data_IF_479225350498
#
_entry.id   IF_479225350498
#
_cell.length_a   1.000
_cell.length_b   1.000
_cell.length_c   1.000
_cell.angle_alpha   90.00
_cell.angle_beta   90.00
_cell.angle_gamma   90.00
#
_symmetry.space_group_name_H-M   'P 1'
#
loop_
_entity.id
_entity.type
_entity.pdbx_description
1 polymer ?
#
# COMPACT_ATOMS: atom_id res chain seq x y z
N UNK A 1 20.45 -15.51 -9.75
CA UNK A 1 19.81 -14.28 -8.40
C UNK A 1 18.74 -14.92 -8.26
N UNK A 2 18.37 -14.32 -6.85
CA UNK A 2 17.28 -15.09 -6.23
C UNK A 2 16.08 -14.49 -6.26
N UNK A 3 15.20 -14.30 -6.78
CA UNK A 3 13.97 -14.03 -7.22
C UNK A 3 13.38 -13.25 -5.91
N UNK A 4 12.77 -12.27 -5.96
CA UNK A 4 12.01 -11.30 -4.54
C UNK A 4 10.71 -11.46 -4.82
N UNK A 5 9.93 -12.29 -4.80
CA UNK A 5 8.62 -12.05 -4.80
C UNK A 5 7.34 -11.52 -4.03
N UNK A 6 6.57 -10.81 -3.87
CA UNK A 6 5.76 -10.33 -3.50
C UNK A 6 5.02 -11.43 -2.21
N UNK A 7 5.24 -12.01 -1.10
CA UNK A 7 4.61 -13.06 -0.29
C UNK A 7 3.24 -12.71 0.14
N UNK A 8 2.84 -11.62 1.01
CA UNK A 8 1.83 -11.18 1.27
C UNK A 8 1.48 -9.12 1.49
N UNK A 9 0.67 -9.05 1.27
CA UNK A 9 -0.08 -7.50 1.35
C UNK A 9 -0.78 -8.25 2.53
N UNK A 10 -0.80 -6.26 3.53
CA UNK A 10 -1.37 -6.27 4.52
C UNK A 10 -2.19 -4.90 5.09
N UNK A 11 -3.21 -4.85 5.11
CA UNK A 11 -3.55 -3.14 5.78
C UNK A 11 -4.29 -3.06 6.87
N UNK A 12 -4.12 -1.76 7.27
CA UNK A 12 -5.12 -1.47 8.41
C UNK A 12 -5.20 0.47 8.68
N UNK A 13 -6.24 0.50 8.77
CA UNK A 13 -6.40 1.44 9.46
C UNK A 13 -5.88 2.54 10.98
N UNK A 14 -4.95 3.28 10.72
CA UNK A 14 -4.33 4.03 12.24
C UNK A 14 -4.46 5.29 11.99
N UNK A 15 -4.08 6.28 12.99
CA UNK A 15 -4.64 7.68 13.14
C UNK A 15 -3.14 8.17 12.58
N UNK A 16 -3.80 9.24 11.79
CA UNK A 16 -2.35 10.60 11.50
C UNK A 16 -2.33 11.43 13.06
N UNK A 17 -1.29 12.66 12.95
CA UNK A 17 -1.22 13.10 13.69
C UNK A 17 -2.04 14.18 14.49
N UNK A 18 -3.20 14.32 13.32
CA UNK A 18 -4.44 15.38 13.76
C UNK A 18 -5.62 14.06 14.13
N UNK A 19 -5.32 13.24 14.43
CA UNK A 19 -6.35 11.94 14.96
C UNK A 19 -7.32 11.53 13.95
N UNK A 20 -6.88 11.78 12.45
CA UNK A 20 -7.82 10.91 11.56
C UNK A 20 -6.78 9.81 11.17
N UNK A 21 -8.35 8.89 10.56
CA UNK A 21 -7.36 7.89 10.25
C UNK A 21 -6.99 8.06 8.83
N UNK A 22 -5.50 7.09 8.75
CA UNK A 22 -5.15 6.92 7.53
C UNK A 22 -4.76 5.49 7.30
N UNK A 23 -4.33 5.19 6.49
CA UNK A 23 -3.48 3.91 5.82
C UNK A 23 -2.49 3.69 6.52
N UNK A 24 -2.29 2.32 7.20
CA UNK A 24 -0.71 1.97 7.31
C UNK A 24 -0.72 0.42 6.11
N UNK A 25 0.22 0.32 5.34
CA UNK A 25 0.40 -0.79 4.62
C UNK A 25 1.72 -1.53 4.76
N UNK A 26 1.64 -2.99 4.83
CA UNK A 26 2.96 -4.16 5.04
C UNK A 26 2.95 -4.72 3.37
N UNK A 27 4.47 -4.75 3.03
CA UNK A 27 4.18 -6.03 2.50
C UNK A 27 5.37 -6.67 2.74
N UNK A 28 5.33 -7.93 2.52
CA UNK A 28 6.04 -9.03 2.73
C UNK A 28 6.76 -9.73 1.61
N UNK A 29 7.75 -10.27 1.42
CA UNK A 29 8.77 -10.58 0.19
C UNK A 29 8.91 -11.85 1.00
N UNK A 30 9.60 -13.12 -0.25
CA UNK A 30 9.86 -14.44 -0.07
C UNK A 30 11.02 -13.98 -0.20
N UNK A 31 11.62 -15.69 0.75
CA UNK A 31 13.20 -15.71 0.02
C UNK A 31 14.16 -15.26 1.12
N UNK A 32 13.56 -14.91 2.33
CA UNK A 32 14.87 -13.98 3.77
C UNK A 32 15.91 -15.14 3.57
N UNK A 33 16.57 -14.84 4.61
CA UNK A 33 17.73 -15.08 5.18
C UNK A 33 17.22 -16.38 5.44
N UNK A 34 18.18 -17.50 5.16
CA UNK A 34 18.15 -19.36 5.50
C UNK A 34 18.03 -18.99 6.90
N UNK A 35 17.03 -20.04 7.70
CA UNK A 35 16.76 -20.00 8.84
C UNK A 35 15.97 -19.41 9.63
N UNK A 36 15.76 -18.04 9.06
CA UNK A 36 14.75 -17.23 9.29
C UNK A 36 13.19 -17.51 9.10
N UNK A 37 12.11 -17.76 10.05
CA UNK A 37 10.91 -18.16 10.15
C UNK A 37 10.09 -17.09 9.65
N UNK A 38 10.45 -16.04 9.42
CA UNK A 38 9.80 -15.09 8.83
C UNK A 38 9.57 -14.70 7.26
N UNK A 39 10.69 -15.61 6.35
CA UNK A 39 10.88 -15.18 5.09
C UNK A 39 11.78 -13.66 4.64
N UNK A 40 11.40 -13.26 3.88
CA UNK A 40 12.10 -11.87 3.30
C UNK A 40 11.54 -10.58 4.44
N UNK A 41 12.04 -9.32 3.20
CA UNK A 41 12.12 -8.28 4.29
C UNK A 41 10.71 -8.03 4.12
N UNK A 42 10.61 -6.78 5.35
CA UNK A 42 9.40 -6.54 4.69
C UNK A 42 9.03 -4.75 4.99
N UNK A 43 8.05 -4.46 4.25
CA UNK A 43 8.40 -2.90 4.07
C UNK A 43 7.09 -2.18 4.91
N UNK A 44 6.99 -1.69 5.13
CA UNK A 44 5.86 -0.49 5.99
C UNK A 44 5.88 0.98 5.20
N UNK A 45 4.47 1.34 4.97
CA UNK A 45 4.53 3.16 4.77
C UNK A 45 2.83 3.05 5.55
N UNK A 46 3.08 4.12 5.92
CA UNK A 46 1.82 5.07 6.30
C UNK A 46 1.62 6.21 5.14
N UNK A 47 0.27 6.26 4.95
CA UNK A 47 0.02 7.22 3.81
C UNK A 47 -0.49 8.60 4.36
N UNK A 48 0.15 9.84 3.94
CA UNK A 48 0.12 10.99 4.31
C UNK A 48 -1.20 11.42 4.15
N UNK A 49 -1.31 12.22 4.67
CA UNK A 49 -2.90 13.05 4.33
C UNK A 49 -2.44 14.18 4.44
N UNK A 50 -3.10 15.40 3.40
CA UNK A 50 -2.74 16.60 3.44
C UNK A 50 -4.25 17.35 4.07
N UNK A 51 -3.98 17.96 4.70
CA UNK A 51 -5.36 18.95 5.44
C UNK A 51 -6.34 20.04 4.12
N UNK A 52 -5.16 20.00 2.91
CA UNK A 52 -6.34 20.74 1.86
C UNK A 52 -6.17 19.92 0.74
N UNK A 53 -6.76 20.18 -0.30
CA UNK A 53 -7.19 19.06 -1.21
C UNK A 53 -7.26 19.80 -2.70
N UNK A 54 -6.58 19.23 -3.48
CA UNK A 54 -6.71 19.78 -4.94
C UNK A 54 -7.68 19.57 -5.82
N UNK A 55 -8.14 20.70 -6.97
CA UNK A 55 -8.85 20.06 -7.52
C UNK A 55 -8.89 19.12 -8.46
N UNK A 56 -7.20 18.92 -8.84
CA UNK A 56 -6.97 18.11 -9.47
C UNK A 56 -6.21 16.70 -8.96
N UNK A 57 -6.06 16.50 -7.52
CA UNK A 57 -5.79 15.72 -6.54
C UNK A 57 -6.39 14.31 -7.17
N UNK A 58 -5.43 13.54 -6.77
CA UNK A 58 -5.99 11.54 -6.46
C UNK A 58 -7.32 11.71 -5.65
N UNK A 59 -8.03 10.73 -5.76
CA UNK A 59 -9.00 10.44 -4.48
C UNK A 59 -8.63 9.65 -3.43
N UNK A 60 -8.70 10.31 -2.16
CA UNK A 60 -8.35 9.79 -1.00
C UNK A 60 -9.84 8.82 -0.56
N UNK A 61 -9.68 7.53 -0.23
CA UNK A 61 -11.26 6.76 -0.64
C UNK A 61 -11.24 6.63 1.17
N UNK A 62 -12.69 7.88 1.00
CA UNK A 62 -12.69 7.52 2.58
C UNK A 62 -14.32 7.06 2.82
N UNK A 63 -14.85 6.25 3.92
CA UNK A 63 -15.72 5.47 4.46
C UNK A 63 -17.20 6.30 4.17
N UNK A 64 -17.38 7.67 4.79
CA UNK A 64 -18.31 8.59 4.32
C UNK A 64 -19.58 7.97 5.60
N UNK A 65 -19.35 7.20 6.36
CA UNK A 65 -19.81 6.48 7.66
C UNK A 65 -19.73 8.04 8.48
N UNK A 66 -20.48 8.78 9.11
CA UNK A 66 -20.58 9.86 9.96
C UNK A 66 -20.79 9.16 11.29
N UNK A 67 -21.55 8.19 11.58
CA UNK A 67 -21.06 7.42 13.09
C UNK A 67 -19.86 7.41 13.38
N UNK A 68 -18.90 7.41 12.54
CA UNK A 68 -17.45 6.87 12.74
C UNK A 68 -16.18 8.11 11.83
N UNK A 69 -15.86 8.29 12.91
CA UNK A 69 -14.41 9.53 12.78
C UNK A 69 -15.21 11.01 11.55
N UNK A 70 -16.27 11.23 11.79
CA UNK A 70 -16.84 11.80 10.68
C UNK A 70 -16.82 11.91 9.24
N UNK A 71 -16.95 10.86 9.12
CA UNK A 71 -17.17 10.04 7.88
C UNK A 71 -15.63 10.14 6.95
N UNK A 72 -14.63 10.11 7.79
CA UNK A 72 -13.11 10.30 7.31
C UNK A 72 -12.49 8.69 7.82
N UNK A 73 -13.31 7.65 8.46
CA UNK A 73 -12.69 5.92 8.28
C UNK A 73 -12.44 5.67 7.00
N UNK A 74 -11.11 4.59 6.79
CA UNK A 74 -10.58 4.37 5.72
C UNK A 74 -11.03 2.66 5.74
N UNK A 75 -11.63 2.13 6.07
CA UNK A 75 -12.01 0.62 5.79
C UNK A 75 -11.80 0.39 5.09
N UNK A 76 -13.01 0.72 3.96
CA UNK A 76 -13.20 0.60 2.16
C UNK A 76 -11.82 0.31 1.81
N UNK A 77 -11.32 1.41 2.15
CA UNK A 77 -9.91 1.86 1.16
C UNK A 77 -9.05 0.57 1.78
N UNK A 78 -9.02 0.31 3.02
CA UNK A 78 -8.34 -0.94 3.91
C UNK A 78 -8.58 -2.54 2.87
N UNK A 79 -9.89 -2.47 2.82
CA UNK A 79 -10.89 -3.99 2.06
C UNK A 79 -9.98 -4.27 1.19
N UNK A 80 -10.17 -2.79 -0.05
CA UNK A 80 -9.41 -2.99 -1.47
C UNK A 80 -8.12 -3.52 -1.28
N UNK A 81 -7.51 -2.80 -0.22
CA UNK A 81 -6.16 -3.25 -0.18
C UNK A 81 -6.08 -5.21 0.00
N UNK A 82 -6.83 -5.62 0.95
CA UNK A 82 -6.67 -7.39 1.07
C UNK A 82 -7.54 -7.92 -0.14
N UNK A 83 -8.41 -7.28 -0.71
CA UNK A 83 -9.19 -8.22 -1.32
C UNK A 83 -9.27 -7.96 -3.03
N UNK A 84 -8.35 -6.78 -3.05
CA UNK A 84 -8.56 -6.68 -4.67
C UNK A 84 -6.62 -6.66 -4.39
N UNK A 85 -6.24 -5.46 -3.77
CA UNK A 85 -4.88 -5.48 -4.95
C UNK A 85 -3.84 -5.95 -3.92
N UNK A 86 -3.68 -7.04 -3.03
CA UNK A 86 -3.30 -8.69 -2.51
C UNK A 86 -3.30 -9.21 -3.18
N UNK A 87 -4.44 -9.82 -3.16
CA UNK A 87 -4.75 -11.05 -4.76
C UNK A 87 -3.86 -11.00 -6.02
N UNK A 88 -3.67 -9.35 -6.43
CA UNK A 88 -3.33 -9.45 -7.83
C UNK A 88 -1.90 -9.34 -7.73
N UNK A 89 -1.37 -8.94 -6.90
CA UNK A 89 0.12 -8.53 -6.24
C UNK A 89 0.90 -9.14 -5.84
N UNK A 90 0.73 -10.28 -5.34
CA UNK A 90 1.17 -11.70 -5.10
C UNK A 90 1.67 -12.25 -5.74
N UNK A 91 3.09 -13.22 -5.88
CA UNK A 91 4.06 -13.70 -6.66
C UNK A 91 4.41 -12.70 -7.36
N UNK A 92 4.28 -11.21 -7.70
CA UNK A 92 4.85 -10.55 -8.59
C UNK A 92 6.43 -10.17 -8.19
N UNK A 93 7.16 -9.46 -8.86
CA UNK A 93 8.49 -9.46 -8.58
C UNK A 93 8.71 -7.94 -7.72
N UNK A 94 9.34 -7.59 -6.50
CA UNK A 94 9.14 -6.80 -6.00
C UNK A 94 10.10 -5.61 -6.45
N UNK A 95 10.97 -5.78 -7.25
CA UNK A 95 11.58 -4.85 -8.07
C UNK A 95 11.08 -4.16 -9.50
N UNK A 96 9.84 -5.05 -9.58
CA UNK A 96 9.20 -4.52 -10.84
C UNK A 96 8.16 -3.60 -10.16
N UNK A 97 8.74 -2.54 -9.92
CA UNK A 97 7.87 -1.08 -9.02
C UNK A 97 6.69 -0.32 -9.95
N UNK A 98 6.99 -0.44 -11.37
CA UNK A 98 6.28 -0.12 -12.77
C UNK A 98 5.23 -0.66 -12.76
N UNK A 99 5.36 -1.96 -13.25
CA UNK A 99 4.72 -2.95 -12.80
C UNK A 99 3.67 -3.48 -12.31
N UNK A 100 4.21 -3.23 -11.06
CA UNK A 100 3.29 -3.08 -9.89
C UNK A 100 2.02 -2.15 -9.55
N UNK A 101 2.78 -0.84 -9.69
CA UNK A 101 1.77 0.31 -10.13
C UNK A 101 1.04 0.53 -10.83
N UNK A 102 1.48 0.38 -12.36
CA UNK A 102 0.52 0.32 -13.78
C UNK A 102 -0.58 -0.64 -13.26
N UNK A 103 -0.18 -1.99 -12.51
CA UNK A 103 -1.67 -2.78 -12.47
C UNK A 103 -2.32 -2.28 -11.19
N UNK A 104 -2.28 -1.59 -9.95
CA UNK A 104 -2.57 -1.18 -9.43
C UNK A 104 -3.59 0.02 -9.86
N UNK A 105 -3.19 0.78 -11.10
CA UNK A 105 -4.02 2.12 -11.34
C UNK A 105 -5.05 1.05 -12.83
N UNK A 106 -4.64 0.04 -13.24
CA UNK A 106 -5.49 -0.64 -14.48
C UNK A 106 -6.75 -0.98 -13.28
N UNK A 107 -6.49 -1.87 -12.25
CA UNK A 107 -7.35 -2.61 -11.06
C UNK A 107 -8.41 -1.47 -10.49
N UNK A 108 -8.32 -0.02 -10.52
CA UNK A 108 -8.52 0.84 -10.17
C UNK A 108 -9.65 0.96 -11.58
N UNK A 109 -8.93 1.43 -12.48
CA UNK A 109 -9.58 1.58 -13.88
C UNK A 109 -10.30 3.17 -13.76
N UNK A 110 -9.88 3.92 -12.97
CA UNK A 110 -10.44 5.62 -13.07
C UNK A 110 -9.31 6.49 -12.97
N UNK A 111 -9.69 7.66 -13.69
CA UNK A 111 -8.56 8.50 -13.79
C UNK A 111 -8.30 9.01 -12.59
N UNK A 112 -8.91 8.97 -11.65
CA UNK A 112 -8.15 9.84 -10.23
C UNK A 112 -8.48 8.99 -9.42
N UNK A 113 -8.17 7.42 -9.27
CA UNK A 113 -7.75 6.24 -8.53
C UNK A 113 -9.26 6.28 -7.36
N UNK A 114 -10.46 6.65 -7.91
CA UNK A 114 -11.73 6.85 -7.22
C UNK A 114 -12.18 5.33 -6.65
N UNK A 115 -11.89 4.84 -7.70
CA UNK A 115 -12.49 3.04 -6.92
C UNK A 115 -11.88 2.76 -5.90
N UNK A 116 -10.42 2.40 -5.85
CA UNK A 116 -9.61 1.56 -5.29
C UNK A 116 -9.16 2.64 -3.63
N UNK A 117 -9.09 4.00 -4.29
CA UNK A 117 -8.53 4.96 -3.27
C UNK A 117 -7.00 5.43 -3.59
N UNK A 118 -6.65 6.57 -3.90
CA UNK A 118 -5.29 6.87 -4.07
C UNK A 118 -4.62 6.50 -2.92
N UNK A 119 -5.08 6.48 -1.48
CA UNK A 119 -4.59 6.22 -0.31
C UNK A 119 -4.00 4.67 -0.10
N UNK A 120 -5.29 3.74 -0.54
CA UNK A 120 -4.64 2.11 -0.61
C UNK A 120 -3.74 1.97 -1.67
N UNK A 121 -3.79 2.88 -2.96
CA UNK A 121 -2.59 2.46 -4.02
C UNK A 121 -1.63 3.01 -3.29
N UNK A 122 -1.21 4.03 -2.69
CA UNK A 122 -0.18 4.73 -2.48
C UNK A 122 0.53 3.68 -1.37
N UNK A 123 -0.54 3.55 -0.51
CA UNK A 123 0.40 2.46 0.72
C UNK A 123 1.00 1.66 0.22
N UNK A 124 0.25 0.78 -0.78
CA UNK A 124 1.64 -0.53 -1.19
C UNK A 124 2.04 0.02 -1.43
N UNK A 125 2.15 0.99 -2.82
CA UNK A 125 2.88 1.21 -3.77
C UNK A 125 4.49 1.97 -2.70
N UNK A 126 4.21 2.58 -1.75
CA UNK A 126 5.26 2.88 -0.88
C UNK A 126 6.08 1.74 0.21
N UNK A 127 5.09 1.05 0.70
CA UNK A 127 5.50 -0.80 1.55
C UNK A 127 6.36 -0.97 0.26
N UNK A 128 5.72 -1.31 -0.70
CA UNK A 128 6.55 -2.44 -2.01
C UNK A 128 7.81 -1.92 -2.22
N UNK A 129 8.48 -0.35 -2.31
CA UNK A 129 9.04 0.13 -2.42
C UNK A 129 10.48 0.10 -1.24
N UNK A 130 9.72 0.18 -0.08
CA UNK A 130 10.07 -0.22 1.35
C UNK A 130 11.03 -1.48 0.96
N UNK A 131 10.20 -2.61 0.88
CA UNK A 131 10.47 -3.67 1.51
C UNK A 131 11.66 -4.08 0.19
N UNK A 132 11.51 -3.69 -1.10
CA UNK A 132 12.43 -4.44 -1.94
C UNK A 132 13.61 -3.68 -2.03
N UNK A 133 13.76 -2.27 -1.59
CA UNK A 133 15.03 -1.66 -1.28
C UNK A 133 15.66 -2.34 0.17
N UNK A 134 14.93 -2.96 1.48
CA UNK A 134 15.58 -3.88 2.25
C UNK A 134 16.00 -5.23 1.66
N UNK A 135 15.39 -5.35 1.36
CA UNK A 135 15.65 -7.13 0.57
C UNK A 135 17.13 -6.87 -0.40
N UNK A 136 17.55 -5.41 -0.91
CA UNK A 136 18.19 -5.18 -1.48
C UNK A 136 19.78 -4.61 -0.50
N UNK A 137 19.09 -4.41 0.60
CA UNK A 137 20.58 -3.82 1.80
C UNK A 137 20.72 -2.24 0.84
N UNK A 138 19.62 -1.46 0.29
CA UNK A 138 20.03 -0.51 -0.19
C UNK A 138 19.11 0.53 0.30
N UNK A 139 19.51 2.00 0.51
CA UNK A 139 18.17 2.52 0.94
C UNK A 139 17.27 3.18 0.35
N UNK A 140 15.96 3.87 0.26
CA UNK A 140 14.84 3.70 -0.44
C UNK A 140 15.29 4.55 -1.58
N UNK A 141 16.34 5.64 -1.44
CA UNK A 141 16.26 6.60 -2.62
C UNK A 141 17.38 6.09 -3.38
N UNK A 142 17.81 4.78 -4.01
CA UNK A 142 18.32 3.96 -4.92
C UNK A 142 17.99 3.43 -5.62
#
# INVERSE_FOLDING_TARGET
>A
MKEMRIAKITGREILDSRGNPTIEADVYLEGGAVGTAAGGAIGRASVPSGASTGEHEAWELRDGDTTRYQGKGVTKAVDNIRNVIAPALIGLEATEQTTADALMNSLDGTFNKAKLGANAILGVSLALAKAAAAQLHQPLYR
#
